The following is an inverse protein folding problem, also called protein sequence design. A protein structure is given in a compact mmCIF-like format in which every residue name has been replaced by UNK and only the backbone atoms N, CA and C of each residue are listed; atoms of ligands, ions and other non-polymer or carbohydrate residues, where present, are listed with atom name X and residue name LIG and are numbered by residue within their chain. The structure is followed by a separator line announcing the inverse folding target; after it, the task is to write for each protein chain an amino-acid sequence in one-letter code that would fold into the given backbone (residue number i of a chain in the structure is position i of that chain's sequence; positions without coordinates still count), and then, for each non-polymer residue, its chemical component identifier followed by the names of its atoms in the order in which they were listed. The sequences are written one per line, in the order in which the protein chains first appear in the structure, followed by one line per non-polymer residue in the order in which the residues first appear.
data_IF_103891160000
#
_entry.id   IF_103891160000
#
_cell.length_a   1.000
_cell.length_b   1.000
_cell.length_c   1.000
_cell.angle_alpha   90.00
_cell.angle_beta   90.00
_cell.angle_gamma   90.00
#
_symmetry.space_group_name_H-M   'P 1'
#
loop_
_entity.id
_entity.type
_entity.pdbx_description
1 polymer ?
#
# COMPACT_ATOMS: atom_id res chain seq x y z
N UNK A 1 -21.78 -10.93 -12.97
CA UNK A 1 -20.49 -9.97 -12.68
C UNK A 1 -19.58 -11.20 -12.65
N UNK A 2 -18.85 -10.87 -14.37
CA UNK A 2 -17.24 -11.52 -14.42
C UNK A 2 -16.45 -11.68 -13.01
N UNK A 3 -16.43 -12.87 -12.56
CA UNK A 3 -15.20 -12.92 -11.51
C UNK A 3 -13.97 -13.47 -11.80
N UNK A 4 -13.13 -11.94 -12.48
CA UNK A 4 -12.43 -11.75 -12.29
C UNK A 4 -11.66 -11.24 -10.89
N UNK A 5 -10.72 -11.88 -10.49
CA UNK A 5 -10.39 -11.08 -8.86
C UNK A 5 -8.59 -10.67 -9.74
N UNK A 6 -8.13 -9.99 -8.55
CA UNK A 6 -6.61 -9.41 -8.68
C UNK A 6 -5.87 -10.41 -9.10
N UNK A 7 -5.30 -11.60 -8.53
CA UNK A 7 -4.82 -12.82 -9.08
C UNK A 7 -4.97 -13.32 -10.75
N UNK A 8 -6.20 -12.83 -11.28
CA UNK A 8 -6.06 -13.25 -12.72
C UNK A 8 -5.36 -12.21 -13.80
N UNK A 9 -4.59 -11.39 -13.28
CA UNK A 9 -3.90 -10.26 -13.76
C UNK A 9 -2.49 -10.26 -13.42
N UNK A 10 -1.45 -10.07 -14.55
CA UNK A 10 0.30 -10.00 -14.51
C UNK A 10 0.58 -8.95 -12.99
N UNK A 11 -0.15 -8.02 -12.84
CA UNK A 11 0.11 -6.62 -12.09
C UNK A 11 -1.21 -6.04 -11.50
N UNK A 12 -1.05 -5.66 -10.43
CA UNK A 12 -2.22 -4.65 -9.89
C UNK A 12 -2.68 -3.14 -10.69
N UNK A 13 -2.08 -3.19 -11.61
CA UNK A 13 -2.42 -1.64 -12.41
C UNK A 13 -2.85 -2.49 -13.65
N UNK A 14 -2.87 -3.61 -13.66
CA UNK A 14 -3.62 -4.05 -14.84
C UNK A 14 -5.14 -4.53 -14.98
N UNK A 15 -5.17 -4.75 -13.21
CA UNK A 15 -6.48 -5.12 -12.30
C UNK A 15 -7.23 -3.35 -12.00
N UNK A 16 -6.27 -2.85 -12.16
CA UNK A 16 -6.92 -1.36 -11.09
C UNK A 16 -7.66 -1.01 -13.04
N UNK A 17 -6.97 -0.91 -14.28
CA UNK A 17 -7.27 -0.65 -15.47
C UNK A 17 -8.64 -1.79 -16.09
N UNK A 18 -8.63 -3.07 -15.55
CA UNK A 18 -9.65 -3.65 -16.02
C UNK A 18 -10.93 -3.04 -14.80
N UNK A 19 -10.49 -3.20 -13.85
CA UNK A 19 -11.81 -2.30 -12.79
C UNK A 19 -12.46 -0.62 -13.39
N UNK A 20 -11.46 -0.04 -13.76
CA UNK A 20 -11.52 1.34 -14.20
C UNK A 20 -12.82 1.02 -15.90
N UNK A 21 -12.00 0.04 -17.04
CA UNK A 21 -12.70 -0.02 -18.38
C UNK A 21 -13.35 -0.70 -18.25
N UNK A 22 -13.50 -2.13 -17.60
CA UNK A 22 -14.94 -3.07 -17.53
C UNK A 22 -16.16 -3.19 -16.78
N UNK A 23 -15.82 -2.44 -15.24
CA UNK A 23 -17.12 -2.49 -14.03
C UNK A 23 -17.69 -1.42 -14.28
N UNK A 24 -19.13 -1.23 -13.89
CA UNK A 24 -19.81 -0.32 -13.66
C UNK A 24 -19.31 0.73 -12.56
N UNK A 25 -19.25 2.06 -12.93
CA UNK A 25 -19.39 2.89 -12.06
C UNK A 25 -19.45 2.65 -10.64
N UNK A 26 -20.92 2.49 -10.71
CA UNK A 26 -21.64 1.82 -9.08
C UNK A 26 -21.09 0.59 -8.33
N UNK A 27 -20.54 -0.20 -8.96
CA UNK A 27 -19.65 -1.66 -8.36
C UNK A 27 -18.74 -1.65 -8.86
N UNK A 28 -17.69 -0.17 -8.91
CA UNK A 28 -16.28 -0.44 -9.04
C UNK A 28 -15.64 -0.33 -7.18
N UNK A 29 -16.62 0.68 -6.08
CA UNK A 29 -16.22 0.40 -4.98
C UNK A 29 -16.23 -0.64 -4.67
N UNK A 30 -17.32 -1.77 -4.85
CA UNK A 30 -17.39 -3.02 -4.31
C UNK A 30 -15.92 -3.64 -4.94
N UNK A 31 -16.12 -3.70 -6.05
CA UNK A 31 -14.60 -4.53 -6.81
C UNK A 31 -13.29 -4.01 -6.19
N UNK A 32 -12.94 -2.80 -6.04
CA UNK A 32 -11.86 -2.39 -5.46
C UNK A 32 -11.57 -2.68 -4.09
N UNK A 33 -12.56 -2.98 -3.07
CA UNK A 33 -12.87 -3.61 -1.88
C UNK A 33 -12.30 -5.04 -1.63
N UNK A 34 -13.15 -5.67 -3.11
CA UNK A 34 -12.84 -7.26 -3.13
C UNK A 34 -11.46 -7.64 -3.11
N UNK A 35 -10.41 -6.88 -4.29
CA UNK A 35 -9.50 -7.14 -4.84
C UNK A 35 -8.22 -6.12 -3.57
N UNK A 36 -8.40 -5.51 -2.70
CA UNK A 36 -8.11 -5.42 -1.39
C UNK A 36 -7.83 -6.79 -0.19
N UNK A 37 -9.33 -7.48 -0.57
CA UNK A 37 -9.44 -8.50 0.23
C UNK A 37 -8.31 -9.91 0.13
N UNK A 38 -8.51 -10.10 -1.20
CA UNK A 38 -7.38 -11.29 -2.23
C UNK A 38 -6.35 -10.90 -1.76
N UNK A 39 -5.83 -9.60 -1.83
CA UNK A 39 -4.29 -9.04 -1.71
C UNK A 39 -3.71 -10.00 -0.05
N UNK A 40 -4.70 -9.43 1.17
CA UNK A 40 -4.58 -10.46 2.22
C UNK A 40 -4.04 -11.54 2.50
N UNK A 41 -5.41 -12.14 1.53
CA UNK A 41 -5.44 -13.03 1.13
C UNK A 41 -4.21 -14.10 0.64
N UNK A 42 -3.59 -13.58 -0.53
CA UNK A 42 -1.98 -13.75 -1.13
C UNK A 42 -1.31 -13.44 -0.06
N UNK A 43 -1.27 -12.79 1.19
CA UNK A 43 -0.09 -12.16 1.80
C UNK A 43 0.30 -13.65 3.01
N UNK A 44 -1.06 -13.64 3.19
CA UNK A 44 -0.95 -15.14 4.04
C UNK A 44 -0.37 -16.40 3.60
N UNK A 45 -0.74 -16.40 2.45
CA UNK A 45 -0.49 -18.10 1.64
C UNK A 45 0.98 -17.83 1.24
N UNK A 46 1.49 -16.73 0.98
CA UNK A 46 3.29 -16.51 0.77
C UNK A 46 3.98 -16.81 2.39
N UNK A 47 3.23 -15.89 3.38
CA UNK A 47 3.50 -16.74 4.80
C UNK A 47 3.59 -18.06 5.14
N UNK A 48 3.08 -18.98 4.31
CA UNK A 48 2.41 -20.39 4.30
C UNK A 48 1.66 -20.49 5.87
N UNK A 49 0.80 -18.95 6.16
CA UNK A 49 -0.11 -19.24 6.83
C UNK A 49 -1.72 -19.34 6.58
N UNK A 50 -2.56 -19.65 7.03
CA UNK A 50 -4.08 -19.85 7.14
C UNK A 50 -4.48 -18.61 7.71
N UNK A 51 -5.48 -18.49 6.21
CA UNK A 51 -6.05 -16.68 6.59
C UNK A 51 -7.06 -17.15 7.37
N UNK A 52 -7.51 -16.21 8.38
CA UNK A 52 -8.08 -16.22 10.14
C UNK A 52 -9.60 -16.55 9.68
N UNK A 53 -10.33 -17.43 9.87
CA UNK A 53 -11.54 -18.06 10.19
C UNK A 53 -12.74 -17.41 10.30
N UNK A 54 -12.14 -16.15 11.26
CA UNK A 54 -13.35 -15.15 11.82
C UNK A 54 -13.43 -14.12 10.29
N UNK A 55 -12.65 -14.02 9.66
CA UNK A 55 -12.52 -12.57 8.46
C UNK A 55 -12.83 -13.93 6.99
N UNK A 56 -13.41 -15.25 7.24
CA UNK A 56 -13.80 -16.23 6.51
C UNK A 56 -15.40 -16.46 6.91
N UNK A 57 -15.96 -16.17 7.52
CA UNK A 57 -17.35 -16.17 8.60
C UNK A 57 -17.34 -14.35 8.08
N UNK A 58 -17.28 -13.65 8.31
CA UNK A 58 -17.43 -12.14 8.26
C UNK A 58 -17.54 -11.85 6.53
N UNK A 59 -16.67 -12.50 5.95
CA UNK A 59 -16.58 -12.24 4.62
C UNK A 59 -17.98 -13.40 4.01
N UNK A 60 -18.11 -13.80 4.72
CA UNK A 60 -19.32 -14.99 4.24
C UNK A 60 -20.78 -14.28 4.34
N UNK A 61 -20.74 -13.49 5.60
CA UNK A 61 -21.88 -12.74 6.13
C UNK A 61 -22.00 -11.36 5.08
N UNK A 62 -20.82 -10.75 4.91
CA UNK A 62 -20.75 -9.67 4.08
C UNK A 62 -21.39 -9.63 2.54
N UNK A 63 -20.96 -10.74 1.75
CA UNK A 63 -21.26 -11.16 0.60
C UNK A 63 -22.91 -11.10 0.44
N UNK A 64 -24.04 -11.30 0.99
CA UNK A 64 -25.53 -11.80 0.93
C UNK A 64 -25.79 -10.47 1.53
N UNK A 65 -25.38 -9.06 1.79
CA UNK A 65 -25.69 -7.71 1.82
C UNK A 65 -26.13 -7.15 1.01
N UNK A 66 -27.20 -6.27 0.99
CA UNK A 66 -27.06 -5.19 -0.19
C UNK A 66 -26.77 -4.05 -0.25
N UNK A 67 -26.22 -3.41 -1.13
CA UNK A 67 -25.71 -1.72 -1.29
C UNK A 67 -26.50 -1.25 -0.70
N UNK A 68 -25.95 0.33 -0.26
CA UNK A 68 -24.66 0.05 -0.35
C UNK A 68 -23.79 -0.65 1.13
N UNK A 69 -24.30 -1.02 1.76
CA UNK A 69 -23.96 -1.24 3.25
C UNK A 69 -23.05 -2.56 2.85
N UNK A 70 -22.97 -3.84 1.59
CA UNK A 70 -22.29 -4.60 1.65
C UNK A 70 -20.36 -3.97 1.92
N UNK A 71 -20.69 -3.02 0.32
CA UNK A 71 -19.10 -1.97 -0.17
C UNK A 71 -18.94 -1.61 1.49
N UNK A 72 -19.83 -0.97 2.29
CA UNK A 72 -19.11 0.01 3.61
C UNK A 72 -18.63 -1.21 4.61
N UNK A 73 -19.75 -2.41 4.80
CA UNK A 73 -19.20 -3.47 5.28
C UNK A 73 -17.80 -4.23 5.30
N UNK A 74 -17.64 -4.59 3.96
CA UNK A 74 -15.75 -5.13 3.63
C UNK A 74 -15.12 -4.33 3.34
N UNK A 75 -15.31 -2.78 3.10
CA UNK A 75 -13.96 -1.82 3.67
C UNK A 75 -13.79 -1.63 5.06
N UNK A 76 -14.57 -1.75 5.87
CA UNK A 76 -14.07 -1.86 6.95
C UNK A 76 -13.38 -3.33 7.48
N UNK A 77 -14.54 -4.65 7.54
CA UNK A 77 -13.34 -6.11 7.47
C UNK A 77 -12.22 -5.66 6.65
N UNK A 78 -12.12 -5.09 5.91
CA UNK A 78 -10.63 -4.87 5.06
C UNK A 78 -9.45 -4.10 5.87
N UNK A 79 -10.44 -3.31 6.61
CA UNK A 79 -9.24 -2.62 7.84
C UNK A 79 -9.08 -3.35 8.92
N UNK A 80 -9.86 -3.81 9.58
CA UNK A 80 -9.77 -5.01 10.65
C UNK A 80 -8.67 -6.16 10.19
N UNK A 81 -8.97 -6.64 9.39
CA UNK A 81 -8.14 -7.76 8.34
C UNK A 81 -6.30 -6.68 8.60
N UNK A 82 -6.03 -5.62 8.26
CA UNK A 82 -4.97 -4.85 7.77
C UNK A 82 -4.70 -4.66 9.77
N UNK A 83 -5.25 -4.40 10.66
CA UNK A 83 -4.97 -4.31 11.85
C UNK A 83 -4.43 -5.42 12.38
N UNK A 84 -5.13 -6.35 12.51
CA UNK A 84 -4.62 -7.95 12.67
C UNK A 84 -3.34 -8.62 12.30
N UNK A 85 -3.20 -7.63 10.98
CA UNK A 85 -2.08 -8.12 10.30
C UNK A 85 -0.78 -7.14 10.50
N UNK A 86 -1.22 -5.46 10.50
CA UNK A 86 -0.30 -5.25 11.03
C UNK A 86 0.21 -5.34 12.48
N UNK A 87 -0.49 -6.02 13.42
CA UNK A 87 -0.28 -6.48 14.80
C UNK A 87 0.86 -7.26 14.53
N UNK A 88 0.37 -8.66 14.22
CA UNK A 88 1.14 -9.73 13.96
C UNK A 88 2.41 -9.10 13.12
N UNK A 89 2.94 -8.54 12.13
CA UNK A 89 3.70 -8.25 11.78
C UNK A 89 5.38 -7.42 12.77
N UNK A 90 4.27 -6.53 13.71
CA UNK A 90 4.94 -5.43 14.40
C UNK A 90 5.34 -6.76 15.57
N UNK A 91 4.40 -7.76 15.72
CA UNK A 91 4.95 -8.50 16.94
C UNK A 91 5.87 -9.55 16.71
N UNK A 92 6.16 -10.08 15.04
CA UNK A 92 7.06 -10.88 14.76
C UNK A 92 8.42 -10.38 14.43
N UNK A 93 7.95 -8.79 14.16
CA UNK A 93 9.31 -8.05 14.04
C UNK A 93 10.03 -7.38 14.90
N UNK A 94 9.32 -7.02 16.22
CA UNK A 94 9.79 -6.61 17.91
C UNK A 94 8.91 -7.20 18.74
N UNK A 95 9.20 -8.02 19.88
CA UNK A 95 8.16 -8.90 20.46
C UNK A 95 7.92 -7.78 21.97
N UNK A 96 8.46 -6.86 22.00
CA UNK A 96 8.59 -5.83 23.15
C UNK A 96 7.86 -4.35 23.14
N UNK A 97 7.76 -4.14 21.92
CA UNK A 97 7.03 -2.84 21.59
C UNK A 97 5.80 -2.80 22.00
N UNK A 98 5.40 -2.29 23.37
CA UNK A 98 4.07 -1.78 23.94
C UNK A 98 3.67 -0.77 23.30
N UNK A 99 1.99 -0.96 23.33
CA UNK A 99 0.86 -0.19 22.58
C UNK A 99 1.19 1.20 23.23
N UNK A 100 1.18 2.24 22.09
CA UNK A 100 1.26 3.88 22.29
C UNK A 100 -0.02 4.17 23.01
N UNK A 101 -0.58 4.63 23.54
CA UNK A 101 -2.25 5.11 24.27
C UNK A 101 -2.44 6.33 23.86
N UNK A 102 -3.85 6.40 23.19
CA UNK A 102 -4.20 7.58 22.31
C UNK A 102 -3.60 9.04 22.80
N UNK A 103 -3.05 9.28 21.88
CA UNK A 103 -2.78 10.77 21.65
C UNK A 103 -3.55 11.15 20.55
N UNK A 104 -4.25 12.43 20.23
CA UNK A 104 -4.55 12.96 19.13
C UNK A 104 -3.97 12.72 18.55
N UNK A 105 -4.54 12.28 16.52
CA UNK A 105 -4.13 12.10 15.77
C UNK A 105 -3.29 13.47 15.27
N UNK A 106 -1.81 13.20 14.86
CA UNK A 106 -1.03 14.73 14.20
C UNK A 106 -2.11 14.89 13.28
N UNK A 107 -1.85 16.71 13.16
CA UNK A 107 -2.38 17.41 11.74
C UNK A 107 -1.86 16.59 10.36
N UNK A 108 -2.80 16.53 9.61
CA UNK A 108 -2.46 15.11 8.55
C UNK A 108 -0.71 15.36 7.19
N UNK A 109 -0.65 16.83 7.49
CA UNK A 109 1.17 17.24 6.88
C UNK A 109 1.49 16.48 8.24
N UNK A 110 1.76 16.76 9.31
CA UNK A 110 2.49 16.46 10.40
C UNK A 110 2.39 14.70 9.61
N UNK A 111 1.13 14.09 10.08
CA UNK A 111 1.58 12.57 9.69
C UNK A 111 1.86 11.97 8.46
N UNK A 112 2.00 12.92 7.49
CA UNK A 112 2.55 12.33 6.33
C UNK A 112 4.42 12.73 6.48
N UNK A 113 4.62 13.44 7.11
CA UNK A 113 5.85 13.85 7.61
C UNK A 113 6.55 12.90 7.99
N UNK A 114 5.99 12.51 9.21
CA UNK A 114 6.62 11.12 10.47
C UNK A 114 6.73 10.17 9.53
N UNK A 115 5.95 9.79 8.52
CA UNK A 115 5.98 8.98 7.54
C UNK A 115 7.17 8.44 6.71
N UNK A 116 6.88 9.66 6.10
CA UNK A 116 8.38 10.21 4.97
C UNK A 116 9.97 10.15 6.15
N UNK A 117 9.90 10.55 7.34
CA UNK A 117 10.80 10.34 8.14
C UNK A 117 11.28 9.43 8.58
N UNK A 118 10.25 8.29 8.64
CA UNK A 118 10.42 6.88 8.95
C UNK A 118 11.02 6.01 7.90
N UNK A 119 10.02 6.25 7.05
CA UNK A 119 10.53 5.69 5.87
C UNK A 119 12.13 5.78 5.36
N UNK A 120 12.68 6.93 5.51
CA UNK A 120 13.95 7.64 5.30
C UNK A 120 15.30 6.70 6.28
N UNK A 121 14.72 6.29 7.81
CA UNK A 121 15.49 5.90 8.51
C UNK A 121 15.47 4.60 8.55
N UNK A 122 13.89 3.41 7.96
CA UNK A 122 14.05 2.38 8.19
C UNK A 122 14.08 1.63 6.71
N UNK A 123 13.60 2.15 5.98
CA UNK A 123 13.71 1.68 4.52
C UNK A 123 14.62 1.74 3.54
N UNK A 124 15.74 1.03 3.15
CA UNK A 124 17.24 1.34 2.89
C UNK A 124 16.94 1.37 1.70
N UNK A 125 16.06 0.93 0.68
CA UNK A 125 15.51 1.16 -0.86
C UNK A 125 14.72 2.79 -0.56
N UNK A 126 14.20 2.76 0.17
CA UNK A 126 13.63 4.89 -0.07
C UNK A 126 14.35 5.42 0.12
N UNK A 127 15.46 5.18 1.45
CA UNK A 127 16.76 5.90 1.65
C UNK A 127 17.49 6.28 0.26
N UNK A 128 18.09 5.28 -0.80
CA UNK A 128 18.47 5.60 -2.39
C UNK A 128 17.46 6.70 -3.11
N UNK A 129 16.15 6.14 -3.11
CA UNK A 129 15.38 7.69 -3.35
C UNK A 129 15.95 9.42 -2.71
N UNK A 130 15.47 9.12 -1.37
CA UNK A 130 16.26 10.40 -0.87
C UNK A 130 17.38 10.65 -0.97
N UNK A 131 18.65 10.34 -1.29
CA UNK A 131 19.97 10.40 -1.56
C UNK A 131 19.99 10.71 -3.24
N UNK A 132 19.40 10.38 -3.98
CA UNK A 132 19.05 10.86 -4.81
C UNK A 132 18.54 12.26 -5.00
N UNK A 133 17.33 12.27 -4.59
CA UNK A 133 16.58 13.98 -4.81
C UNK A 133 17.32 14.98 -4.36
N UNK A 134 18.25 14.42 -3.20
CA UNK A 134 18.95 15.48 -2.67
C UNK A 134 19.85 16.04 -3.10
N UNK A 135 20.58 15.08 -4.14
CA UNK A 135 21.52 15.32 -5.07
C UNK A 135 21.18 16.01 -6.65
N UNK A 136 19.80 15.58 -7.08
CA UNK A 136 19.60 16.63 -8.11
C UNK A 136 18.99 18.13 -8.30
N UNK A 137 18.74 17.85 -6.58
CA UNK A 137 18.43 19.50 -6.61
C UNK A 137 19.63 20.48 -6.97
N UNK A 138 20.86 19.92 -7.05
CA UNK A 138 21.91 20.51 -6.71
C UNK A 138 22.81 20.31 -7.83
N UNK A 139 22.72 19.91 -9.05
CA UNK A 139 23.72 19.78 -10.11
C UNK A 139 22.41 19.08 -12.14
N UNK A 140 23.53 19.12 -12.90
CA UNK A 140 23.10 18.78 -14.28
C UNK A 140 22.88 17.40 -14.65
N UNK A 141 22.42 16.62 -13.40
CA UNK A 141 23.18 15.01 -13.06
C UNK A 141 22.43 14.16 -13.05
N UNK A 142 23.05 12.75 -13.80
CA UNK A 142 22.78 11.56 -13.70
C UNK A 142 21.23 11.47 -13.65
N UNK A 143 20.51 11.01 -14.96
CA UNK A 143 19.45 10.18 -14.87
C UNK A 143 18.61 9.22 -13.20
N UNK A 144 17.55 9.19 -12.99
CA UNK A 144 17.18 8.29 -12.09
C UNK A 144 17.90 6.80 -12.48
N UNK A 145 17.81 6.68 -13.53
CA UNK A 145 18.09 4.76 -14.46
C UNK A 145 19.37 4.91 -13.78
N UNK A 146 20.08 5.52 -14.49
CA UNK A 146 21.55 5.51 -14.30
C UNK A 146 22.03 5.08 -12.82
N UNK A 147 21.85 6.29 -11.81
CA UNK A 147 21.92 6.62 -10.72
C UNK A 147 21.35 4.69 -9.89
N UNK A 148 20.23 4.58 -10.03
CA UNK A 148 19.72 2.75 -9.80
C UNK A 148 20.64 1.79 -10.15
N UNK A 149 20.77 2.12 -11.45
CA UNK A 149 21.92 0.97 -11.93
C UNK A 149 23.10 0.73 -11.38
N UNK A 150 24.01 1.88 -10.91
CA UNK A 150 25.01 2.24 -9.89
C UNK A 150 25.00 1.79 -8.37
N UNK A 151 24.01 1.95 -7.91
CA UNK A 151 23.41 2.15 -6.49
C UNK A 151 23.22 0.61 -6.24
N UNK A 152 22.53 -0.46 -6.95
CA UNK A 152 22.44 -1.80 -6.80
C UNK A 152 22.24 -2.66 -7.50
N UNK A 153 23.23 -2.09 -8.40
CA UNK A 153 23.76 -3.08 -10.00
C UNK A 153 22.59 -3.74 -10.72
N UNK A 154 23.04 -4.04 -12.14
CA UNK A 154 22.19 -4.41 -12.83
C UNK A 154 21.59 -5.63 -13.14
N UNK A 155 21.76 -6.53 -11.72
CA UNK A 155 21.39 -8.08 -12.03
C UNK A 155 20.22 -8.01 -10.73
N UNK A 156 19.97 -7.77 -10.14
CA UNK A 156 18.89 -7.29 -9.18
C UNK A 156 17.56 -6.77 -9.89
N UNK A 157 16.92 -7.43 -10.43
CA UNK A 157 15.39 -6.38 -11.18
C UNK A 157 14.63 -6.57 -9.98
N UNK A 158 14.41 -7.28 -8.96
CA UNK A 158 13.41 -7.24 -8.14
C UNK A 158 13.65 -5.83 -7.11
N UNK A 159 14.98 -5.83 -6.67
CA UNK A 159 15.34 -5.09 -6.04
C UNK A 159 15.31 -3.55 -6.65
N UNK A 160 15.57 -3.59 -7.92
CA UNK A 160 15.53 -2.45 -8.56
C UNK A 160 14.07 -1.80 -8.69
N UNK A 161 13.23 -3.13 -9.22
CA UNK A 161 11.87 -2.53 -9.22
C UNK A 161 10.88 -2.04 -8.10
N UNK A 162 11.86 -2.22 -6.89
CA UNK A 162 11.28 -2.40 -5.32
C UNK A 162 11.38 -0.90 -5.08
N UNK A 163 12.90 -0.60 -5.88
CA UNK A 163 13.19 1.45 -4.90
C UNK A 163 12.64 2.28 -6.26
N UNK A 164 12.32 1.74 -7.02
CA UNK A 164 11.20 2.81 -8.13
C UNK A 164 9.66 2.53 -8.04
N UNK A 165 9.18 1.72 -6.85
CA UNK A 165 8.16 1.42 -6.36
C UNK A 165 8.26 2.54 -4.97
N UNK A 166 9.13 2.69 -4.22
CA UNK A 166 9.12 3.31 -2.94
C UNK A 166 9.37 4.65 -3.83
N UNK A 167 10.32 5.29 -4.69
CA UNK A 167 10.15 6.58 -5.31
C UNK A 167 8.86 6.98 -5.31
N UNK A 168 8.24 5.83 -6.07
CA UNK A 168 6.45 6.30 -6.43
C UNK A 168 5.95 6.68 -5.50
N UNK A 169 5.82 6.27 -4.15
CA UNK A 169 5.46 6.33 -2.72
C UNK A 169 5.91 7.43 -2.49
N UNK A 170 7.09 8.22 -1.95
CA UNK A 170 7.38 9.20 -2.02
C UNK A 170 6.44 10.42 -2.76
N UNK A 171 6.63 10.13 -4.01
CA UNK A 171 5.53 10.89 -4.71
C UNK A 171 4.20 11.26 -4.59
N UNK A 172 3.84 10.34 -3.95
CA UNK A 172 2.17 10.19 -4.19
C UNK A 172 2.11 10.92 -2.73
N UNK A 173 3.16 10.61 -1.39
CA UNK A 173 2.90 10.90 -0.10
C UNK A 173 2.62 12.58 -0.19
N UNK A 174 4.42 13.01 -0.73
CA UNK A 174 4.19 14.53 -0.84
C UNK A 174 3.15 15.31 -1.29
N UNK A 175 2.21 14.47 -2.51
CA UNK A 175 1.09 14.92 -3.03
C UNK A 175 -0.10 15.38 -1.80
N UNK A 176 -0.62 14.48 -0.74
CA UNK A 176 -0.92 14.44 0.67
C UNK A 176 -0.62 15.40 1.42
N UNK A 177 0.84 15.51 1.77
CA UNK A 177 1.85 16.58 2.49
C UNK A 177 1.17 17.72 1.98
N UNK A 178 1.17 18.21 0.74
CA UNK A 178 1.56 19.55 0.54
C UNK A 178 0.03 20.24 0.11
N UNK A 179 -0.89 19.62 0.20
CA UNK A 179 -2.29 19.67 -0.10
C UNK A 179 -3.07 19.80 1.36
N UNK A 180 -1.98 19.29 1.96
CA UNK A 180 -2.39 18.71 3.91
C UNK A 180 -4.03 18.04 3.48
N UNK A 181 -4.23 17.36 2.78
CA UNK A 181 -4.83 16.23 2.75
C UNK A 181 -4.71 14.95 3.83
N UNK A 182 -5.87 14.71 4.36
CA UNK A 182 -5.73 13.25 5.51
C UNK A 182 -5.25 11.91 4.41
N UNK A 183 -3.91 11.94 5.14
CA UNK A 183 -3.78 9.77 4.15
C UNK A 183 -4.51 9.24 5.52
N UNK A 184 -5.43 8.35 4.73
CA UNK A 184 -6.04 7.68 5.17
C UNK A 184 -5.63 6.26 6.23
N UNK A 185 -5.87 6.19 7.52
CA UNK A 185 -4.96 5.95 8.58
C UNK A 185 -4.36 4.47 8.16
N UNK A 186 -4.97 3.17 7.39
CA UNK A 186 -4.80 2.31 6.99
C UNK A 186 -4.17 1.99 5.99
N UNK A 187 -3.45 3.47 5.27
CA UNK A 187 -2.35 3.71 4.40
C UNK A 187 -1.18 4.05 5.00
N UNK A 188 -1.30 4.81 6.16
CA UNK A 188 -0.25 5.22 6.62
C UNK A 188 0.53 3.74 7.52
N UNK A 189 -0.34 3.43 8.08
CA UNK A 189 0.26 1.74 8.58
C UNK A 189 0.76 0.78 7.73
N UNK A 190 0.05 0.79 6.59
CA UNK A 190 0.96 -0.15 5.39
C UNK A 190 2.29 0.17 5.11
N UNK A 191 2.36 1.87 4.61
CA UNK A 191 3.64 2.04 4.38
C UNK A 191 4.81 1.94 5.23
N UNK A 192 4.40 2.40 6.78
CA UNK A 192 5.04 1.89 7.92
C UNK A 192 6.08 0.95 7.75
N UNK A 193 4.98 -0.24 7.91
CA UNK A 193 5.33 -1.17 8.07
C UNK A 193 6.25 -2.12 6.31
N UNK A 194 6.13 -1.32 5.31
CA UNK A 194 6.99 -1.87 4.34
C UNK A 194 8.64 -2.65 4.36
N UNK A 195 9.43 -1.87 4.87
CA UNK A 195 10.59 -1.94 5.29
C UNK A 195 10.69 -3.86 5.84
N UNK A 196 9.78 -4.07 6.65
CA UNK A 196 9.95 -5.31 7.34
C UNK A 196 9.23 -6.58 6.56
N UNK A 197 9.07 -6.17 5.34
CA UNK A 197 8.44 -6.75 4.39
C UNK A 197 9.21 -7.86 3.99
N UNK A 198 9.45 -8.90 3.24
CA UNK A 198 10.57 -9.93 2.73
C UNK A 198 9.87 -10.43 1.60
N UNK A 199 11.26 -10.28 0.53
CA UNK A 199 11.38 -10.77 -1.15
C UNK A 199 9.74 -11.02 -1.48
N UNK A 200 8.85 -11.91 -2.04
CA UNK A 200 7.97 -11.34 -3.24
C UNK A 200 6.65 -10.79 -2.49
N UNK A 201 6.65 -10.59 -1.22
CA UNK A 201 5.69 -10.10 -0.22
C UNK A 201 5.81 -8.53 -0.63
N UNK A 202 6.97 -7.85 -0.43
CA UNK A 202 7.25 -6.57 -0.26
C UNK A 202 7.06 -6.19 -1.16
N UNK A 203 6.61 -6.19 -2.61
CA UNK A 203 6.82 -5.89 -3.71
C UNK A 203 5.67 -6.22 -4.20
N UNK A 204 4.71 -7.29 -3.77
CA UNK A 204 2.94 -7.35 -3.92
C UNK A 204 1.86 -6.62 -3.15
N UNK A 205 2.63 -5.81 -1.81
CA UNK A 205 2.13 -5.06 -0.89
C UNK A 205 2.35 -3.54 -1.13
N UNK A 206 3.14 -3.25 -1.88
CA UNK A 206 3.68 -1.86 -2.20
C UNK A 206 3.29 -1.68 -3.20
N UNK A 207 2.86 -2.64 -4.32
CA UNK A 207 1.83 -2.17 -5.70
C UNK A 207 0.56 -2.29 -5.56
N UNK A 208 0.09 -2.58 -4.00
CA UNK A 208 -1.34 -2.84 -3.86
C UNK A 208 -1.37 -1.36 -3.27
N UNK A 209 -0.37 -1.15 -2.34
CA UNK A 209 -0.40 0.48 -1.78
C UNK A 209 -0.79 1.54 -2.98
N UNK A 210 0.38 1.73 -3.47
CA UNK A 210 0.84 2.91 -4.54
C UNK A 210 -0.66 2.88 -5.27
N UNK A 211 -1.08 1.60 -5.94
CA UNK A 211 -2.44 2.21 -6.85
C UNK A 211 -3.90 2.85 -6.16
N UNK A 212 -3.93 2.11 -4.75
CA UNK A 212 -5.10 2.50 -4.12
C UNK A 212 -4.66 4.00 -3.80
N UNK A 213 -3.46 4.73 -3.46
CA UNK A 213 -3.02 5.97 -3.02
C UNK A 213 -3.34 6.61 -4.83
N UNK A 214 -2.56 6.14 -6.06
CA UNK A 214 -3.30 6.69 -7.35
C UNK A 214 -4.81 6.55 -7.70
N UNK A 215 -5.41 6.02 -7.32
CA UNK A 215 -7.16 5.97 -7.21
C UNK A 215 -7.86 7.03 -6.69
N UNK A 216 -7.03 7.03 -5.14
CA UNK A 216 -7.85 7.85 -4.59
C UNK A 216 -7.43 9.60 -5.06
N UNK A 217 -5.86 9.75 -4.91
CA UNK A 217 -5.48 10.99 -5.68
C UNK A 217 -5.99 11.31 -6.83
N UNK A 218 -6.52 10.22 -7.52
CA UNK A 218 -7.25 10.58 -8.79
C UNK A 218 -8.85 11.14 -8.91
N UNK A 219 -9.61 10.72 -7.93
CA UNK A 219 -10.93 10.78 -7.16
C UNK A 219 -10.75 12.32 -6.73
N UNK A 220 -9.85 13.00 -5.94
CA UNK A 220 -9.62 14.34 -5.46
C UNK A 220 -9.26 15.24 -6.44
N UNK A 221 -9.01 14.39 -7.26
CA UNK A 221 -8.96 15.30 -8.86
C UNK A 221 -9.95 16.19 -9.59
N UNK A 222 -10.98 14.72 -9.34
CA UNK A 222 -12.45 15.28 -10.36
C UNK A 222 -13.36 15.85 -9.37
N UNK A 223 -13.36 16.54 -8.48
CA UNK A 223 -14.36 17.65 -7.43
C UNK A 223 -13.85 18.79 -7.95
#
# INVERSE_FOLDING_TARGET
MSNMLPSNFTNHEEWISYVRDQVPVADRPYALACGRTELFKSFYEVRKRAFPVEFEQDLARIRILPEPKRTADLESLNEHIFASLTDFLFNEAQPNAVEAAAVAPPPPREQVRELLDHLTQKNPYFAVWVVFKSGAENSDTESWEEYLGRELGTDDGDEVAFTRAMAELDKLLLYFHDRDLPLPQHFFERAWFLHYLRGPERMLQTRALLNTLTAETGACKSE
#
